data_IF_604469754203
#
_entry.id   IF_604469754203
#
_cell.length_a   1.000
_cell.length_b   1.000
_cell.length_c   1.000
_cell.angle_alpha   90.00
_cell.angle_beta   90.00
_cell.angle_gamma   90.00
#
_symmetry.space_group_name_H-M   'P 1'
#
loop_
_entity.id
_entity.type
_entity.pdbx_description
1 polymer ?
#
# COMPACT_ATOMS: atom_id res chain seq x y z
N UNK A 1 -7.13 -1.20 -20.51
CA UNK A 1 -7.79 -2.00 -20.19
C UNK A 1 -7.86 -2.74 -20.99
N UNK A 2 -8.15 -3.82 -21.09
CA UNK A 2 -8.31 -5.36 -21.79
C UNK A 2 -10.20 -5.43 -22.31
N UNK A 3 -10.52 -5.97 -23.32
CA UNK A 3 -12.24 -6.45 -23.24
C UNK A 3 -12.15 -7.41 -22.55
N UNK A 4 -12.90 -7.58 -21.67
CA UNK A 4 -13.32 -8.81 -21.12
C UNK A 4 -13.84 -9.82 -21.42
N UNK A 5 -13.39 -10.76 -22.20
CA UNK A 5 -13.75 -12.15 -22.98
C UNK A 5 -14.44 -13.09 -21.95
N UNK A 6 -15.60 -13.79 -22.55
CA UNK A 6 -16.00 -14.78 -21.80
C UNK A 6 -15.15 -16.48 -22.66
N UNK A 7 -13.94 -16.08 -21.51
CA UNK A 7 -12.78 -17.02 -21.92
C UNK A 7 -11.99 -17.16 -20.97
N UNK A 8 -11.56 -18.38 -20.82
CA UNK A 8 -10.14 -18.09 -20.03
C UNK A 8 -9.06 -17.92 -19.98
N UNK A 9 -8.47 -17.21 -18.24
CA UNK A 9 -7.16 -16.75 -18.77
C UNK A 9 -6.30 -17.84 -19.42
N UNK A 10 -4.93 -17.33 -19.41
CA UNK A 10 -4.01 -18.18 -19.86
C UNK A 10 -3.34 -18.06 -19.06
N UNK A 11 -2.95 -19.46 -18.44
CA UNK A 11 -1.67 -20.31 -17.54
C UNK A 11 -0.84 -19.44 -17.70
N UNK A 12 -0.74 -19.24 -15.83
CA UNK A 12 0.81 -18.73 -15.61
C UNK A 12 1.74 -18.95 -16.04
N UNK A 13 2.20 -19.98 -16.08
CA UNK A 13 3.25 -20.98 -16.95
C UNK A 13 3.97 -20.32 -18.16
N UNK A 14 2.59 -20.13 -18.95
CA UNK A 14 2.59 -19.45 -19.72
C UNK A 14 3.17 -17.74 -20.42
N UNK A 15 2.57 -17.43 -19.52
CA UNK A 15 3.21 -15.53 -19.55
C UNK A 15 4.51 -15.56 -18.80
N UNK A 16 4.92 -16.38 -17.81
CA UNK A 16 5.81 -16.32 -17.17
C UNK A 16 7.33 -16.80 -18.33
N UNK A 17 6.70 -18.09 -19.07
CA UNK A 17 8.09 -18.13 -20.06
C UNK A 17 8.42 -17.10 -21.37
N UNK A 18 6.85 -16.47 -21.82
CA UNK A 18 6.55 -15.67 -22.36
C UNK A 18 7.70 -14.17 -22.27
N UNK A 19 7.43 -13.99 -21.17
CA UNK A 19 8.26 -13.29 -20.23
C UNK A 19 9.70 -13.35 -20.29
N UNK A 20 9.87 -14.18 -20.01
CA UNK A 20 11.58 -15.08 -19.93
C UNK A 20 12.44 -14.93 -21.60
N UNK A 21 11.34 -15.42 -22.55
CA UNK A 21 11.31 -15.30 -23.94
C UNK A 21 12.07 -13.88 -24.72
N UNK A 22 10.89 -13.16 -23.84
CA UNK A 22 11.31 -11.78 -24.04
C UNK A 22 12.48 -10.95 -23.44
N UNK A 23 13.30 -11.49 -22.00
CA UNK A 23 14.09 -10.69 -21.29
C UNK A 23 14.64 -12.20 -20.81
N UNK A 24 15.58 -12.74 -21.83
CA UNK A 24 16.40 -14.17 -21.40
C UNK A 24 17.17 -14.25 -20.72
N UNK A 25 17.83 -12.75 -20.46
CA UNK A 25 18.59 -12.47 -18.88
C UNK A 25 18.03 -12.51 -17.50
N UNK A 26 16.59 -12.44 -17.50
CA UNK A 26 16.08 -12.49 -16.04
C UNK A 26 14.99 -13.47 -16.11
N UNK A 27 14.93 -14.07 -14.79
CA UNK A 27 13.47 -14.77 -14.24
C UNK A 27 12.59 -14.42 -13.70
N UNK A 28 11.45 -14.34 -14.63
CA UNK A 28 10.22 -13.85 -14.28
C UNK A 28 9.70 -15.03 -13.27
N UNK A 29 9.23 -14.39 -11.45
CA UNK A 29 8.77 -15.33 -10.99
C UNK A 29 7.40 -15.28 -10.22
N UNK A 30 7.05 -14.53 -10.40
CA UNK A 30 5.33 -14.47 -10.37
C UNK A 30 4.51 -13.67 -11.56
N UNK A 31 3.36 -14.10 -11.46
CA UNK A 31 2.54 -13.08 -12.26
C UNK A 31 1.23 -12.88 -11.36
N UNK A 32 0.20 -11.25 -11.63
CA UNK A 32 -0.69 -11.22 -10.78
C UNK A 32 -1.77 -11.24 -11.83
N UNK A 33 -3.12 -11.77 -11.73
CA UNK A 33 -4.41 -11.28 -12.54
C UNK A 33 -4.84 -10.22 -11.48
N UNK A 34 -5.21 -9.42 -12.34
CA UNK A 34 -5.60 -8.27 -12.22
C UNK A 34 -7.14 -7.74 -12.04
N UNK A 35 -7.75 -9.19 -12.19
CA UNK A 35 -9.52 -8.99 -13.19
C UNK A 35 -9.33 -9.04 -14.63
N UNK A 36 -11.07 -9.89 -15.05
CA UNK A 36 -11.31 -9.70 -16.52
C UNK A 36 -10.86 -8.28 -17.46
N UNK A 37 -11.16 -7.41 -16.63
CA UNK A 37 -10.57 -6.07 -17.80
C UNK A 37 -9.50 -5.78 -17.89
N UNK A 38 -8.55 -5.85 -16.64
CA UNK A 38 -7.20 -5.82 -16.54
C UNK A 38 -6.12 -6.45 -17.26
N UNK A 39 -4.63 -6.18 -17.28
CA UNK A 39 -3.79 -7.02 -17.92
C UNK A 39 -3.28 -8.14 -16.97
N UNK A 40 -2.70 -8.97 -16.84
CA UNK A 40 -2.15 -9.72 -16.27
C UNK A 40 -0.69 -9.15 -16.17
N UNK A 41 0.06 -8.81 -15.38
CA UNK A 41 1.07 -8.52 -14.71
C UNK A 41 2.28 -9.63 -14.33
N UNK A 42 3.07 -9.71 -14.73
CA UNK A 42 4.82 -10.15 -14.45
C UNK A 42 5.42 -9.05 -14.26
N UNK A 43 6.28 -9.48 -13.01
CA UNK A 43 7.44 -8.66 -12.46
C UNK A 43 8.20 -9.34 -12.86
N UNK A 44 9.82 -8.49 -13.42
CA UNK A 44 11.12 -8.79 -13.68
C UNK A 44 12.13 -8.07 -13.05
N UNK A 45 13.23 -7.92 -12.48
CA UNK A 45 14.45 -7.55 -12.45
C UNK A 45 15.00 -7.38 -13.26
N UNK A 46 15.40 -6.19 -13.81
CA UNK A 46 17.03 -6.15 -14.35
C UNK A 46 18.07 -4.81 -14.10
N UNK A 47 18.82 -5.33 -14.24
CA UNK A 47 20.59 -5.19 -13.64
C UNK A 47 19.87 -3.97 -11.88
N UNK A 48 19.17 -4.45 -11.48
CA UNK A 48 18.43 -3.80 -10.14
C UNK A 48 17.04 -3.11 -10.11
N UNK A 49 16.70 -2.84 -11.27
CA UNK A 49 15.65 -2.17 -11.73
C UNK A 49 14.33 -2.92 -11.98
N UNK A 50 13.57 -2.63 -11.22
CA UNK A 50 12.16 -3.31 -11.79
C UNK A 50 11.35 -3.11 -12.80
N UNK A 51 11.00 -3.82 -13.46
CA UNK A 51 9.38 -3.68 -14.52
C UNK A 51 8.29 -4.77 -14.35
N UNK A 52 7.55 -3.54 -14.82
CA UNK A 52 6.46 -4.44 -14.86
C UNK A 52 5.78 -5.01 -16.21
N UNK A 53 6.01 -6.16 -17.15
CA UNK A 53 5.05 -6.66 -18.02
C UNK A 53 3.84 -6.59 -17.94
N UNK A 54 3.06 -6.05 -18.71
CA UNK A 54 1.58 -6.37 -18.97
C UNK A 54 1.29 -6.76 -20.10
N UNK A 55 0.82 -7.76 -19.80
CA UNK A 55 0.08 -8.88 -20.46
C UNK A 55 -1.38 -8.67 -20.71
N UNK A 56 -2.01 -8.93 -21.79
CA UNK A 56 -3.27 -9.55 -22.20
C UNK A 56 -3.78 -10.83 -21.75
N UNK A 57 -4.27 -10.98 -20.52
CA UNK A 57 -4.52 -12.35 -19.72
C UNK A 57 -5.47 -13.31 -20.75
N UNK A 58 -5.91 -13.17 -22.06
CA UNK A 58 -6.40 -14.10 -22.76
C UNK A 58 -5.88 -13.91 -24.03
N UNK A 59 -5.04 -13.23 -24.65
CA UNK A 59 -3.96 -13.27 -25.89
C UNK A 59 -2.91 -14.03 -25.09
N UNK A 60 -2.08 -13.59 -24.33
CA UNK A 60 -0.98 -13.13 -23.93
C UNK A 60 0.01 -12.50 -24.45
N UNK A 61 -0.69 -11.20 -25.09
CA UNK A 61 -0.07 -10.27 -26.17
C UNK A 61 0.74 -9.73 -24.40
N UNK A 62 1.74 -9.23 -24.86
CA UNK A 62 2.44 -7.58 -24.40
C UNK A 62 1.98 -6.73 -24.71
N UNK A 63 1.13 -6.01 -23.92
CA UNK A 63 0.29 -4.37 -23.93
C UNK A 63 1.63 -3.75 -23.61
N UNK A 64 2.47 -3.73 -22.26
CA UNK A 64 3.50 -2.78 -22.24
C UNK A 64 4.48 -2.95 -20.92
N UNK A 65 5.49 -2.65 -21.55
CA UNK A 65 7.00 -3.05 -20.23
C UNK A 65 6.53 -1.26 -19.81
N UNK A 66 6.65 -1.68 -18.77
CA UNK A 66 6.58 -0.02 -17.34
C UNK A 66 7.92 0.09 -16.73
N UNK A 67 8.73 0.48 -16.47
CA UNK A 67 9.99 0.96 -15.38
C UNK A 67 9.04 1.48 -14.46
N UNK A 68 9.46 1.19 -13.13
CA UNK A 68 8.80 1.15 -12.11
C UNK A 68 9.51 2.33 -11.45
N UNK A 69 10.97 2.51 -11.35
CA UNK A 69 11.60 3.27 -11.08
C UNK A 69 11.53 4.84 -11.79
N UNK A 70 10.92 5.07 -13.11
CA UNK A 70 10.55 6.36 -14.12
C UNK A 70 8.88 6.25 -13.92
N UNK A 71 8.23 5.67 -13.30
CA UNK A 71 6.96 5.21 -12.74
C UNK A 71 6.57 6.91 -12.47
N UNK A 72 5.48 7.63 -12.43
CA UNK A 72 5.03 8.83 -11.50
C UNK A 72 4.92 8.55 -10.31
N UNK A 73 3.73 7.37 -9.91
CA UNK A 73 3.19 6.86 -8.92
C UNK A 73 4.30 6.48 -8.21
N UNK A 74 5.01 5.40 -8.46
CA UNK A 74 6.10 4.91 -7.66
C UNK A 74 7.21 6.03 -6.97
N UNK A 75 7.82 6.96 -8.16
CA UNK A 75 7.99 8.08 -7.69
C UNK A 75 7.22 8.81 -6.12
N UNK A 76 6.18 9.16 -6.38
CA UNK A 76 5.71 10.00 -4.89
C UNK A 76 5.48 8.93 -4.15
N UNK A 77 5.55 7.78 -4.44
CA UNK A 77 5.55 6.90 -3.19
C UNK A 77 6.71 6.67 -2.35
N UNK A 78 7.58 6.75 -3.22
CA UNK A 78 9.14 6.29 -2.82
C UNK A 78 9.43 8.17 -2.03
N UNK A 79 9.19 9.31 -2.55
CA UNK A 79 9.25 10.43 -2.12
C UNK A 79 8.34 10.48 -0.57
N UNK A 80 6.74 9.37 -0.50
CA UNK A 80 6.12 9.89 0.47
C UNK A 80 6.62 8.56 1.58
N UNK A 81 7.30 7.73 1.51
CA UNK A 81 7.58 6.59 2.08
C UNK A 81 9.29 6.80 2.88
N UNK A 82 9.76 7.35 1.71
CA UNK A 82 11.52 7.29 2.05
C UNK A 82 12.25 8.51 1.19
N UNK A 83 11.46 9.84 1.57
CA UNK A 83 11.57 11.36 1.19
C UNK A 83 12.90 10.47 -0.36
N UNK A 84 13.03 10.03 -1.39
CA UNK A 84 13.59 9.77 -1.61
C UNK A 84 15.40 9.44 -1.73
N UNK A 85 15.43 9.07 -0.23
CA UNK A 85 16.74 8.26 0.01
C UNK A 85 16.38 6.88 -0.07
N UNK A 86 17.31 6.37 0.11
CA UNK A 86 18.01 4.76 0.83
C UNK A 86 16.91 4.59 1.87
N UNK A 87 16.19 3.35 1.26
CA UNK A 87 15.19 2.70 2.52
C UNK A 87 15.00 3.00 3.41
N UNK A 88 16.13 1.95 3.89
CA UNK A 88 16.95 2.04 5.74
C UNK A 88 16.99 3.31 6.10
N UNK A 89 17.48 4.22 5.37
CA UNK A 89 17.65 5.35 5.98
C UNK A 89 16.61 6.54 6.31
N UNK A 90 15.58 6.16 5.24
CA UNK A 90 14.43 7.45 4.87
C UNK A 90 13.47 6.71 5.47
N UNK A 91 13.05 5.41 5.66
CA UNK A 91 12.05 5.03 6.79
C UNK A 91 12.23 5.38 8.22
N UNK A 92 13.60 5.49 8.68
CA UNK A 92 13.64 6.18 9.85
C UNK A 92 13.45 7.56 10.18
N UNK A 93 14.01 8.14 9.00
CA UNK A 93 13.53 10.08 8.99
C UNK A 93 12.08 9.92 9.46
N UNK A 94 11.09 9.18 8.03
CA UNK A 94 9.77 9.45 8.15
C UNK A 94 9.05 9.04 9.12
N UNK A 95 9.20 7.61 9.70
CA UNK A 95 8.96 7.58 11.37
C UNK A 95 9.22 8.23 12.11
N UNK A 96 10.33 8.52 12.42
CA UNK A 96 10.55 9.54 13.89
C UNK A 96 9.92 10.67 13.54
N UNK A 97 9.92 11.43 12.05
CA UNK A 97 8.68 12.64 12.03
C UNK A 97 7.29 12.16 12.29
N UNK A 98 7.14 11.28 11.66
CA UNK A 98 5.76 11.10 12.21
C UNK A 98 5.24 10.29 13.28
N UNK A 99 5.73 10.18 14.41
CA UNK A 99 5.97 10.26 16.04
C UNK A 99 5.70 11.35 16.83
N UNK A 100 7.08 12.07 16.27
CA UNK A 100 6.93 13.80 16.52
C UNK A 100 5.07 14.66 16.40
N UNK A 101 5.15 14.01 14.77
CA UNK A 101 3.55 15.00 14.27
C UNK A 101 2.80 14.21 15.00
N UNK A 102 2.69 12.55 15.87
CA UNK A 102 1.51 12.74 16.20
C UNK A 102 1.61 12.56 17.61
N UNK A 103 3.07 12.88 18.06
CA UNK A 103 2.77 14.31 19.69
C UNK A 103 2.15 15.13 19.76
N UNK A 104 2.31 16.19 18.61
CA UNK A 104 2.08 17.61 18.54
C UNK A 104 0.42 17.30 17.65
N UNK A 105 -0.31 16.46 17.18
CA UNK A 105 -1.61 16.25 16.83
C UNK A 105 -2.40 15.95 18.29
N UNK A 106 -1.90 15.20 19.22
CA UNK A 106 -2.99 14.95 19.99
C UNK A 106 -2.10 16.07 20.98
N UNK A 107 -1.16 16.26 22.11
CA UNK A 107 -0.86 17.96 22.54
C UNK A 107 -1.76 18.95 21.77
N UNK A 108 -1.99 19.28 20.64
CA UNK A 108 -2.92 19.96 20.01
C UNK A 108 -4.24 19.72 20.62
N UNK A 109 -4.83 18.46 20.37
CA UNK A 109 -5.86 18.30 20.68
C UNK A 109 -6.43 18.24 21.83
N UNK A 110 -5.68 18.34 23.17
CA UNK A 110 -5.65 18.16 24.18
C UNK A 110 -5.71 19.88 24.63
N UNK A 111 -4.81 20.87 24.19
CA UNK A 111 -4.73 22.08 24.58
C UNK A 111 -6.24 22.66 23.89
N UNK A 112 -6.88 22.37 22.68
CA UNK A 112 -7.87 22.41 21.84
C UNK A 112 -8.84 22.28 23.11
N UNK A 113 -9.06 21.19 23.88
CA UNK A 113 -10.14 20.81 24.05
C UNK A 113 -10.77 21.82 25.46
N UNK A 114 -11.78 22.24 25.42
CA UNK A 114 -12.19 23.02 26.09
C UNK A 114 -12.72 22.66 27.85
N UNK A 115 -12.20 23.46 28.72
CA UNK A 115 -12.25 23.03 30.18
C UNK A 115 -14.20 22.90 30.59
N UNK A 116 -14.53 23.73 29.90
CA UNK A 116 -16.54 23.38 30.13
C UNK A 116 -16.94 23.10 29.23
N UNK A 117 -17.44 21.56 28.64
CA UNK A 117 -18.24 20.94 27.52
C UNK A 117 -19.35 22.10 27.06
N UNK A 118 -20.11 23.53 27.65
CA UNK A 118 -21.17 24.09 27.36
C UNK A 118 -20.42 25.05 26.36
N UNK A 119 -18.91 25.34 26.34
CA UNK A 119 -18.29 26.15 25.24
C UNK A 119 -17.62 25.41 23.93
N UNK A 120 -18.03 24.14 23.75
CA UNK A 120 -17.83 23.11 22.62
C UNK A 120 -18.38 23.85 21.38
N UNK A 121 -19.30 24.10 21.50
CA UNK A 121 -20.41 24.47 20.33
C UNK A 121 -19.68 25.66 19.56
N UNK A 122 -19.60 26.34 20.76
CA UNK A 122 -18.59 27.84 20.56
C UNK A 122 -17.30 27.67 19.67
N UNK A 123 -16.79 26.43 19.98
CA UNK A 123 -14.96 26.55 19.61
C UNK A 123 -14.94 25.95 18.11
N UNK A 124 -16.23 24.99 18.14
CA UNK A 124 -16.67 24.33 16.42
C UNK A 124 -17.46 25.30 15.32
N UNK A 125 -17.64 26.65 15.91
CA UNK A 125 -18.08 27.51 15.39
C UNK A 125 -17.35 28.80 14.53
N UNK A 126 -17.42 29.50 13.41
CA UNK A 126 -16.56 30.54 12.86
C UNK A 126 -17.92 31.58 13.41
N UNK A 127 -17.31 32.43 13.65
CA UNK A 127 -18.07 33.61 13.70
C UNK A 127 -17.86 34.92 12.83
N UNK A 128 -18.63 34.78 11.39
CA UNK A 128 -18.37 35.38 10.29
C UNK A 128 -18.63 36.72 10.61
N UNK A 129 -19.36 37.18 11.47
CA UNK A 129 -19.24 38.96 12.12
C UNK A 129 -18.51 39.51 12.66
N UNK A 130 -17.22 38.71 12.54
CA UNK A 130 -16.34 39.36 13.94
C UNK A 130 -15.54 39.83 12.82
N UNK A 131 -14.24 40.63 13.40
CA UNK A 131 -13.26 41.10 12.77
C UNK A 131 -12.59 40.11 11.76
N UNK A 132 -11.51 40.12 10.71
CA UNK A 132 -10.77 39.47 10.25
C UNK A 132 -10.22 38.60 11.07
N UNK A 133 -8.75 38.64 12.33
CA UNK A 133 -8.05 38.65 12.67
C UNK A 133 -8.81 37.40 13.67
N UNK A 134 -10.38 37.80 14.06
CA UNK A 134 -11.13 36.47 14.92
C UNK A 134 -11.22 35.47 14.21
N UNK A 135 -12.25 36.01 13.16
CA UNK A 135 -12.34 34.97 11.95
C UNK A 135 -11.34 34.19 11.77
N UNK A 136 -10.26 34.27 11.11
CA UNK A 136 -8.66 33.69 11.20
C UNK A 136 -8.39 32.83 12.07
N UNK A 137 -8.61 33.30 13.21
CA UNK A 137 -8.17 32.86 14.59
C UNK A 137 -9.28 31.18 14.50
N UNK A 138 -10.54 31.82 14.52
CA UNK A 138 -11.77 30.72 14.92
C UNK A 138 -11.70 29.27 13.44
N UNK A 139 -11.45 29.93 12.23
CA UNK A 139 -10.97 28.98 10.85
C UNK A 139 -10.03 27.93 11.61
N UNK A 140 -9.02 28.53 11.60
CA UNK A 140 -7.44 28.13 12.19
C UNK A 140 -7.93 26.75 13.16
N UNK A 141 -8.67 27.21 14.74
CA UNK A 141 -9.20 26.45 15.59
C UNK A 141 -10.28 24.89 15.04
N UNK A 142 -10.73 25.70 14.27
CA UNK A 142 -12.34 24.84 13.70
C UNK A 142 -11.86 23.98 12.41
N UNK A 143 -11.14 24.33 11.74
CA UNK A 143 -10.51 23.30 10.51
C UNK A 143 -9.52 22.69 11.09
N UNK A 144 -8.22 23.21 12.10
CA UNK A 144 -7.29 22.46 13.15
C UNK A 144 -8.24 21.46 13.64
N UNK A 145 -9.10 21.53 14.33
CA UNK A 145 -9.81 20.64 14.99
C UNK A 145 -10.12 19.17 13.99
N UNK A 146 -10.43 19.36 13.07
CA UNK A 146 -11.34 18.48 12.24
C UNK A 146 -10.41 17.88 11.57
N UNK A 147 -8.96 18.41 10.75
CA UNK A 147 -8.14 17.86 9.87
C UNK A 147 -7.44 16.70 11.00
N UNK A 148 -7.12 17.30 12.38
CA UNK A 148 -6.15 16.58 13.19
C UNK A 148 -6.91 15.58 13.66
N UNK A 149 -8.31 15.31 13.60
CA UNK A 149 -8.51 13.68 13.76
C UNK A 149 -8.48 12.98 12.39
N UNK A 150 -8.47 13.10 11.23
CA UNK A 150 -8.23 12.45 10.09
C UNK A 150 -6.61 12.54 10.20
N UNK A 151 -5.81 13.66 10.52
CA UNK A 151 -4.14 13.54 10.43
C UNK A 151 -4.16 12.59 11.47
N UNK A 152 -3.90 12.46 12.41
CA UNK A 152 -3.88 11.34 13.36
C UNK A 152 -4.40 9.98 13.07
N UNK A 153 -5.58 9.81 12.52
CA UNK A 153 -5.88 8.33 11.74
C UNK A 153 -5.06 8.12 10.47
N UNK A 154 -4.14 9.13 9.80
CA UNK A 154 -3.35 8.65 8.53
C UNK A 154 -1.96 8.37 9.21
N UNK A 155 -1.95 9.28 9.91
CA UNK A 155 -0.46 8.93 10.63
C UNK A 155 0.08 7.78 11.29
N UNK A 156 -1.20 7.73 12.20
CA UNK A 156 -1.39 6.21 12.86
C UNK A 156 -1.10 4.96 12.04
N UNK A 157 -1.76 5.02 10.86
CA UNK A 157 -1.93 4.09 9.94
C UNK A 157 -0.47 3.97 9.46
N UNK A 158 0.40 5.16 8.86
CA UNK A 158 1.20 5.06 8.37
C UNK A 158 2.35 4.83 9.01
N UNK A 159 2.48 5.22 10.34
CA UNK A 159 3.33 4.09 11.58
C UNK A 159 3.15 2.80 11.45
N UNK A 160 1.85 1.91 11.43
CA UNK A 160 2.09 0.36 11.65
C UNK A 160 2.69 0.14 9.63
N UNK A 161 2.50 0.38 8.86
CA UNK A 161 3.50 0.67 7.98
C UNK A 161 4.85 0.22 8.07
N UNK A 162 5.31 1.45 9.17
CA UNK A 162 6.48 2.00 9.01
C UNK A 162 7.48 0.54 10.01
N UNK A 163 6.42 0.31 10.92
CA UNK A 163 6.76 -0.21 12.31
C UNK A 163 6.34 -1.18 12.69
N UNK A 164 6.85 -2.61 12.73
CA UNK A 164 6.32 -3.66 12.83
C UNK A 164 5.37 -4.22 14.35
N UNK A 165 6.18 -3.44 15.53
CA UNK A 165 5.15 -3.31 16.45
C UNK A 165 4.30 -2.63 16.98
N UNK A 166 4.21 -1.36 16.09
CA UNK A 166 2.94 0.02 15.99
C UNK A 166 1.92 -1.69 15.10
N UNK A 167 2.04 -2.01 13.93
CA UNK A 167 1.23 -2.62 12.88
C UNK A 167 0.59 -4.06 14.53
N UNK A 168 1.17 -4.70 14.67
CA UNK A 168 1.24 -6.03 15.87
C UNK A 168 0.05 -5.39 17.05
N UNK A 169 0.31 -4.50 17.39
CA UNK A 169 -0.63 -3.40 18.58
C UNK A 169 -1.49 -3.36 17.96
N UNK A 170 -1.96 -3.16 16.52
CA UNK A 170 -3.28 -2.77 15.93
C UNK A 170 -3.76 -4.28 15.50
N UNK A 171 -3.17 -5.02 15.03
CA UNK A 171 -4.09 -6.30 14.50
C UNK A 171 -4.65 -6.82 15.76
N UNK A 172 -3.54 -6.94 17.23
CA UNK A 172 -3.95 -7.07 18.49
C UNK A 172 -5.08 -6.69 18.86
N UNK A 173 -5.08 -5.60 18.64
CA UNK A 173 -6.71 -4.86 19.27
C UNK A 173 -7.84 -5.32 18.49
N UNK A 174 -7.93 -4.54 17.21
CA UNK A 174 -8.65 -4.92 16.03
C UNK A 174 -9.22 -7.09 16.24
N UNK A 175 -7.89 -7.45 16.31
CA UNK A 175 -8.45 -8.80 17.00
C UNK A 175 -8.81 -9.55 17.68
N UNK A 176 -8.94 -8.16 19.05
CA UNK A 176 -9.68 -8.53 20.48
C UNK A 176 -8.72 -9.69 21.32
N UNK A 177 -7.55 -9.65 20.90
CA UNK A 177 -5.97 -9.87 21.67
C UNK A 177 -5.73 -11.50 20.79
N UNK A 178 -6.38 -12.37 19.58
CA UNK A 178 -6.02 -13.40 18.89
C UNK A 178 -5.16 -13.36 17.97
N UNK A 179 -3.80 -13.84 18.11
CA UNK A 179 -3.11 -13.87 17.84
C UNK A 179 -3.54 -14.89 16.39
N UNK A 180 -3.72 -14.40 15.23
CA UNK A 180 -3.69 -15.08 13.60
C UNK A 180 -2.06 -15.70 13.30
N UNK A 181 -1.90 -16.40 13.28
CA UNK A 181 -0.67 -16.85 12.51
C UNK A 181 -0.83 -16.83 10.79
N UNK A 182 -0.14 -16.06 10.47
CA UNK A 182 -0.97 -15.84 9.36
C UNK A 182 -0.38 -17.24 8.45
N UNK A 183 -0.69 -18.40 8.36
CA UNK A 183 -0.54 -19.75 7.80
C UNK A 183 -0.74 -19.60 6.51
N UNK A 184 0.66 -18.27 5.67
CA UNK A 184 0.83 -18.45 4.45
C UNK A 184 0.92 -19.98 3.95
N UNK A 185 -0.44 -20.23 2.68
CA UNK A 185 -0.63 -21.47 2.56
C UNK A 185 1.04 -21.58 1.65
N UNK A 186 1.84 -21.90 2.64
CA UNK A 186 2.77 -22.72 1.67
C UNK A 186 2.11 -24.12 1.83
N UNK A 187 1.98 -24.25 0.32
CA UNK A 187 1.11 -26.05 -0.19
C UNK A 187 1.87 -26.70 0.03
N UNK A 188 2.42 -26.96 1.17
CA UNK A 188 2.67 -28.48 1.37
C UNK A 188 2.16 -29.55 0.28
N UNK A 189 3.27 -29.39 -0.95
CA UNK A 189 2.43 -30.30 -1.74
C UNK A 189 2.99 -32.17 -0.92
N UNK A 190 1.75 -32.05 0.35
CA UNK A 190 1.77 -33.32 0.73
C UNK A 190 2.16 -34.48 -0.33
N UNK A 191 2.96 -34.89 -0.17
CA UNK A 191 3.85 -36.07 -0.92
C UNK A 191 2.34 -37.36 -1.10
N UNK A 192 1.44 -36.97 -2.02
CA UNK A 192 0.38 -37.81 -2.58
C UNK A 192 1.51 -37.79 -4.11
N UNK A 193 2.40 -39.35 -4.00
CA UNK A 193 3.41 -39.72 -4.95
C UNK A 193 2.92 -39.76 -6.16
N UNK A 194 2.92 -38.46 -6.59
CA UNK A 194 3.24 -38.28 -8.53
C UNK A 194 4.19 -36.87 -8.23
N UNK A 195 5.33 -37.77 -7.99
CA UNK A 195 6.49 -36.85 -8.64
C UNK A 195 5.95 -35.39 -9.96
N UNK A 196 5.72 -34.53 -9.05
CA UNK A 196 4.99 -33.38 -10.16
C UNK A 196 6.65 -33.20 -10.71
N UNK A 197 6.68 -33.79 -12.13
CA UNK A 197 8.05 -33.85 -12.89
C UNK A 197 8.61 -32.10 -12.98
N UNK A 198 7.61 -31.20 -13.04
CA UNK A 198 7.74 -29.96 -13.64
C UNK A 198 7.67 -29.14 -12.81
N UNK A 199 7.97 -27.74 -12.74
CA UNK A 199 7.93 -27.02 -11.61
C UNK A 199 6.91 -26.18 -12.11
N UNK A 200 6.45 -26.03 -13.66
CA UNK A 200 5.48 -25.41 -14.27
C UNK A 200 4.32 -26.24 -13.76
N UNK A 201 4.19 -27.21 -13.97
CA UNK A 201 2.86 -28.13 -13.68
C UNK A 201 2.09 -27.42 -12.11
N UNK A 202 3.41 -27.34 -11.47
CA UNK A 202 2.78 -26.92 -9.79
C UNK A 202 2.64 -25.36 -9.68
N UNK A 203 2.85 -24.51 -10.50
CA UNK A 203 2.20 -23.16 -10.73
C UNK A 203 0.82 -23.05 -11.45
N UNK A 204 0.85 -24.22 -12.62
CA UNK A 204 -0.75 -24.15 -13.07
C UNK A 204 -1.74 -24.67 -12.22
N UNK A 205 -1.34 -25.50 -11.23
CA UNK A 205 -2.66 -26.58 -10.32
C UNK A 205 -2.34 -25.31 -8.88
N UNK A 206 -2.03 -24.39 -9.01
CA UNK A 206 -2.42 -23.29 -7.99
C UNK A 206 -3.22 -22.26 -8.50
N UNK A 207 -4.06 -22.25 -9.41
CA UNK A 207 -4.91 -21.83 -10.12
C UNK A 207 -5.89 -22.88 -10.75
#
# INVERSE_FOLDING_TARGET
>A
FVEDQDSTFIAPSFLLKKANDLQPDFEATMVVYNGSSRPATVTITEDGTNFLLNFDPYTGELIKKVNLETEFFTIIEELHMYLLLPQEIGKQIVGISSIIFVILLLSGIVLWWPKKIKYLKQRLSVKWNARWRRINYDWHNVTGFYTSIVALILAVTGLAFAYEPVYDSFYSVANLGKHYELDFFTSEIKNSAKKVQNKQQAVDLAF
#
